data_IF_740605645012
#
_entry.id   IF_740605645012
#
_cell.length_a   1.000
_cell.length_b   1.000
_cell.length_c   1.000
_cell.angle_alpha   90.00
_cell.angle_beta   90.00
_cell.angle_gamma   90.00
#
_symmetry.space_group_name_H-M   'P 1'
#
loop_
_entity.id
_entity.type
_entity.pdbx_description
1 polymer ?
#
# COMPACT_ATOMS: atom_id res chain seq x y z
N UNK A 1 -16.20 -55.97 -1.79
CA UNK A 1 -15.85 -56.45 -3.25
C UNK A 1 -15.07 -55.18 -4.15
N UNK A 2 -13.86 -55.39 -4.47
CA UNK A 2 -13.66 -54.75 -5.45
C UNK A 2 -13.83 -54.64 -7.31
N UNK A 3 -14.43 -53.92 -7.91
CA UNK A 3 -13.76 -54.10 -9.13
C UNK A 3 -12.90 -53.09 -9.35
N UNK A 4 -11.74 -53.98 -10.31
CA UNK A 4 -10.64 -52.98 -10.99
C UNK A 4 -10.67 -52.95 -12.09
N UNK A 5 -10.88 -51.86 -12.82
CA UNK A 5 -10.51 -51.99 -14.65
C UNK A 5 -9.38 -50.92 -14.54
N UNK A 6 -8.30 -51.50 -15.23
CA UNK A 6 -7.17 -50.76 -16.27
C UNK A 6 -7.37 -50.38 -17.25
N UNK A 7 -6.57 -49.34 -17.62
CA UNK A 7 -6.18 -49.17 -19.29
C UNK A 7 -7.32 -48.88 -20.19
N UNK A 8 -6.87 -47.54 -21.24
CA UNK A 8 -5.58 -46.74 -21.50
C UNK A 8 -5.51 -45.79 -22.63
N UNK A 9 -5.73 -44.72 -22.72
CA UNK A 9 -4.95 -44.32 -24.20
C UNK A 9 -4.60 -42.49 -23.65
N UNK A 10 -3.08 -42.65 -23.76
CA UNK A 10 -2.36 -41.63 -24.28
C UNK A 10 -3.01 -40.47 -25.31
N UNK A 11 -2.98 -39.24 -25.08
CA UNK A 11 -3.54 -37.92 -26.10
C UNK A 11 -2.17 -37.23 -26.15
N UNK A 12 -0.81 -37.31 -26.57
CA UNK A 12 0.27 -36.52 -26.67
C UNK A 12 -0.78 -35.42 -27.87
N UNK A 13 -1.36 -33.39 -27.23
CA UNK A 13 -0.99 -32.65 -28.19
C UNK A 13 0.04 -31.50 -27.91
N UNK A 14 0.59 -32.04 -29.06
CA UNK A 14 2.21 -30.97 -29.72
C UNK A 14 1.67 -29.99 -29.46
N UNK A 15 2.50 -28.64 -28.79
CA UNK A 15 2.85 -27.36 -29.05
C UNK A 15 2.68 -26.81 -29.85
N UNK A 16 1.62 -25.68 -29.54
CA UNK A 16 1.81 -24.18 -30.45
C UNK A 16 2.08 -22.79 -29.43
N UNK A 17 3.35 -22.78 -29.26
CA UNK A 17 3.67 -21.34 -28.16
C UNK A 17 3.77 -20.36 -29.20
N UNK A 18 2.27 -19.28 -29.46
CA UNK A 18 2.26 -18.24 -30.25
C UNK A 18 2.56 -17.79 -29.21
N UNK A 19 3.76 -16.91 -29.28
CA UNK A 19 4.36 -15.77 -28.75
C UNK A 19 3.55 -14.52 -29.14
N UNK A 20 2.36 -14.03 -28.38
CA UNK A 20 1.57 -13.14 -29.03
C UNK A 20 2.80 -11.72 -28.80
N UNK A 21 3.60 -11.22 -29.77
CA UNK A 21 3.88 -10.02 -29.67
C UNK A 21 3.48 -9.07 -29.12
N UNK A 22 3.78 -8.31 -28.28
CA UNK A 22 3.72 -6.51 -27.94
C UNK A 22 3.28 -5.68 -28.95
N UNK A 23 1.61 -5.56 -28.40
CA UNK A 23 1.75 -4.47 -29.36
C UNK A 23 1.80 -3.20 -28.42
N UNK A 24 3.04 -2.69 -28.88
CA UNK A 24 3.58 -1.30 -28.55
C UNK A 24 2.33 -0.18 -29.37
N UNK A 25 1.39 0.17 -29.22
CA UNK A 25 0.31 0.80 -29.76
C UNK A 25 1.08 2.01 -28.75
N UNK A 26 2.10 2.76 -29.78
CA UNK A 26 2.54 4.17 -29.42
C UNK A 26 1.15 4.79 -31.18
N UNK A 27 0.46 5.15 -30.26
CA UNK A 27 -0.18 6.03 -31.42
C UNK A 27 -0.62 7.33 -30.32
N UNK A 28 0.12 8.66 -30.60
CA UNK A 28 0.02 9.43 -29.67
C UNK A 28 -1.11 10.66 -29.70
N UNK A 29 -1.66 11.17 -28.60
CA UNK A 29 -2.25 12.69 -28.25
C UNK A 29 -2.14 12.37 -26.56
N UNK A 30 -1.94 13.60 -26.55
CA UNK A 30 -1.59 14.54 -25.64
C UNK A 30 -0.98 13.61 -24.28
N UNK A 31 0.28 14.25 -24.19
CA UNK A 31 1.60 13.87 -23.21
C UNK A 31 0.51 14.87 -21.71
N UNK A 32 0.00 14.73 -21.02
CA UNK A 32 -0.42 14.91 -20.14
C UNK A 32 0.81 13.75 -19.18
N UNK A 33 1.61 14.53 -18.26
CA UNK A 33 2.78 13.89 -17.92
C UNK A 33 1.94 12.74 -16.58
N UNK A 34 1.50 11.65 -17.17
CA UNK A 34 1.22 10.54 -16.18
C UNK A 34 2.47 9.93 -15.32
N UNK A 35 2.40 10.91 -14.29
CA UNK A 35 3.10 10.29 -13.15
C UNK A 35 3.22 9.16 -13.07
N UNK A 36 4.22 8.17 -12.85
CA UNK A 36 4.12 6.74 -13.16
C UNK A 36 3.08 6.31 -11.93
N UNK A 37 2.45 5.34 -11.42
CA UNK A 37 1.29 5.23 -10.49
C UNK A 37 2.44 4.55 -9.62
N UNK A 38 2.30 4.89 -8.11
CA UNK A 38 3.08 4.54 -7.60
C UNK A 38 2.63 3.64 -6.23
N UNK A 39 2.33 2.40 -6.68
CA UNK A 39 1.95 1.23 -6.16
C UNK A 39 2.74 0.68 -5.00
N UNK A 40 3.77 0.66 -4.87
CA UNK A 40 4.77 0.51 -3.89
C UNK A 40 5.61 1.56 -3.31
N UNK A 41 6.04 1.88 -2.20
CA UNK A 41 6.79 2.96 -1.51
C UNK A 41 7.43 2.34 -0.63
N UNK A 42 8.54 3.53 -0.43
CA UNK A 42 9.11 3.53 1.17
C UNK A 42 9.01 4.59 1.83
N UNK A 43 8.69 4.34 3.02
CA UNK A 43 8.33 5.74 3.66
C UNK A 43 8.86 5.80 5.26
N UNK A 44 9.44 7.12 5.08
CA UNK A 44 10.33 7.42 6.09
C UNK A 44 10.13 8.87 6.47
N UNK A 45 8.94 8.77 7.62
CA UNK A 45 8.24 10.02 8.10
C UNK A 45 7.21 10.52 8.89
N UNK A 46 6.13 10.94 9.41
CA UNK A 46 5.10 11.07 9.85
C UNK A 46 4.37 10.81 8.75
N UNK A 47 3.30 9.55 9.24
CA UNK A 47 2.21 9.25 8.64
C UNK A 47 0.82 9.29 9.99
N UNK A 48 -0.57 9.56 9.55
CA UNK A 48 -1.82 9.41 10.54
C UNK A 48 -3.04 9.26 9.76
N UNK A 49 -3.56 9.73 10.82
CA UNK A 49 -5.29 10.09 9.95
C UNK A 49 -5.20 11.24 9.60
N UNK A 50 -6.01 11.40 8.52
CA UNK A 50 -6.03 12.68 7.35
C UNK A 50 -5.82 14.37 8.71
N UNK A 51 -6.98 13.91 9.69
CA UNK A 51 -6.96 15.00 10.55
C UNK A 51 -5.76 15.36 10.93
N UNK A 52 -5.13 14.22 11.68
CA UNK A 52 -4.17 14.01 12.91
C UNK A 52 -2.64 14.64 12.47
N UNK A 53 -2.41 13.80 10.82
CA UNK A 53 -1.53 14.69 9.74
C UNK A 53 -1.22 16.57 9.81
N UNK A 54 -2.84 16.42 9.33
CA UNK A 54 -2.75 18.16 9.06
C UNK A 54 -2.46 18.99 10.35
N UNK A 55 -2.82 18.93 11.44
CA UNK A 55 -2.47 18.93 13.01
C UNK A 55 -1.14 18.97 13.02
N UNK A 56 -0.31 17.56 13.11
CA UNK A 56 0.52 17.84 12.98
C UNK A 56 1.92 18.65 12.07
N UNK A 57 1.05 19.21 11.05
CA UNK A 57 2.10 19.62 9.77
C UNK A 57 1.50 21.17 10.56
N UNK A 58 0.30 21.46 10.97
CA UNK A 58 -0.24 22.95 11.49
C UNK A 58 0.58 22.94 12.86
N UNK A 59 1.06 22.06 13.29
CA UNK A 59 1.90 22.78 14.74
C UNK A 59 2.81 23.52 14.90
N UNK A 60 3.12 24.63 15.84
CA UNK A 60 4.52 24.81 16.48
C UNK A 60 5.59 24.31 16.82
N UNK A 61 4.93 22.54 17.54
CA UNK A 61 5.73 22.25 18.17
C UNK A 61 5.81 20.68 17.46
N UNK A 62 5.60 19.98 16.59
CA UNK A 62 5.19 18.83 15.53
C UNK A 62 5.76 17.31 16.52
N UNK A 63 7.15 17.58 17.12
CA UNK A 63 7.67 16.93 17.98
C UNK A 63 6.60 16.38 19.24
N UNK A 64 6.29 17.68 19.78
CA UNK A 64 5.24 16.95 21.02
C UNK A 64 4.09 16.70 20.55
N UNK A 65 3.58 17.07 19.09
CA UNK A 65 2.47 16.48 19.42
C UNK A 65 2.20 15.37 18.86
N UNK A 66 4.01 14.74 18.15
CA UNK A 66 3.57 13.15 17.85
C UNK A 66 3.72 12.90 19.01
N UNK A 67 3.89 12.70 19.70
CA UNK A 67 4.39 12.22 21.20
C UNK A 67 3.07 12.39 22.24
N UNK A 68 2.36 13.27 22.23
CA UNK A 68 1.02 13.64 22.50
C UNK A 68 0.10 12.55 22.17
N UNK A 69 -0.03 12.58 20.51
CA UNK A 69 -1.19 12.23 19.86
C UNK A 69 -0.59 11.26 19.38
N UNK A 70 0.03 10.02 19.76
CA UNK A 70 -0.04 8.99 18.99
C UNK A 70 -0.80 8.27 18.40
N UNK A 71 -0.44 7.50 17.52
CA UNK A 71 -1.83 6.66 16.44
C UNK A 71 -2.63 5.69 17.16
N UNK A 72 -4.17 5.85 17.76
CA UNK A 72 -4.74 5.19 17.97
C UNK A 72 -5.66 4.79 16.93
N UNK A 73 -6.34 3.33 17.01
CA UNK A 73 -6.95 2.95 15.43
C UNK A 73 -8.01 1.92 16.36
N UNK A 74 -9.00 1.56 16.13
CA UNK A 74 -10.23 0.53 16.52
C UNK A 74 -9.67 -0.30 15.95
N UNK A 75 -9.14 -1.48 16.59
CA UNK A 75 -9.26 -3.17 15.92
C UNK A 75 -10.47 -3.93 16.10
N UNK A 76 -10.63 -4.65 14.99
CA UNK A 76 -12.03 -5.36 14.96
C UNK A 76 -11.67 -6.96 15.61
N UNK A 77 -12.15 -7.83 15.58
CA UNK A 77 -11.78 -9.03 15.55
C UNK A 77 -11.05 -9.84 15.02
N UNK A 78 -11.39 -9.53 13.45
CA UNK A 78 -10.68 -9.91 12.55
C UNK A 78 -9.29 -9.45 11.43
N UNK A 79 -9.02 -8.26 12.90
CA UNK A 79 -7.65 -7.67 12.39
C UNK A 79 -7.76 -6.53 11.88
N UNK A 80 -8.72 -5.80 11.23
CA UNK A 80 -8.90 -4.48 10.63
C UNK A 80 -8.71 -3.57 11.51
N UNK A 81 -7.92 -2.82 11.25
CA UNK A 81 -7.25 -1.04 11.88
C UNK A 81 -8.66 -0.12 10.87
N UNK A 82 -9.39 0.76 12.03
CA UNK A 82 -10.30 1.17 11.50
C UNK A 82 -10.77 2.50 12.53
N UNK A 83 -11.05 3.39 11.99
CA UNK A 83 -11.22 4.87 12.93
C UNK A 83 -9.98 5.32 13.72
N UNK A 84 -9.12 5.52 12.73
CA UNK A 84 -7.76 6.49 13.30
C UNK A 84 -7.42 7.25 13.76
N UNK A 85 -7.00 7.63 14.69
CA UNK A 85 -6.72 9.38 15.31
C UNK A 85 -5.28 9.29 15.39
N UNK A 86 -4.97 10.35 15.20
CA UNK A 86 -3.67 10.89 15.70
C UNK A 86 -2.16 10.72 14.57
N UNK A 87 -1.19 10.39 14.65
CA UNK A 87 0.14 10.00 14.31
C UNK A 87 1.48 9.35 14.48
N UNK A 88 1.78 8.68 13.73
CA UNK A 88 2.86 7.90 14.05
C UNK A 88 4.39 7.68 13.52
N UNK A 89 5.35 7.77 13.94
CA UNK A 89 6.67 7.48 12.79
C UNK A 89 7.04 6.48 12.34
N UNK A 90 6.33 6.48 10.99
CA UNK A 90 7.34 5.22 9.90
C UNK A 90 8.49 5.17 9.89
N UNK A 91 9.57 4.24 10.14
CA UNK A 91 10.62 3.89 10.07
C UNK A 91 11.29 3.24 8.87
N UNK A 92 10.57 4.11 7.39
CA UNK A 92 11.70 3.18 6.41
C UNK A 92 11.11 1.92 6.16
N UNK A 93 9.77 2.47 6.17
CA UNK A 93 8.56 0.93 6.11
C UNK A 93 8.35 1.15 4.01
N UNK A 94 8.05 -0.78 3.89
CA UNK A 94 7.58 -0.53 2.53
C UNK A 94 6.03 -0.82 2.77
N UNK A 95 5.51 0.22 2.05
CA UNK A 95 4.18 0.06 2.20
C UNK A 95 3.12 -0.45 0.88
N UNK A 96 2.06 -0.28 0.68
CA UNK A 96 0.84 -0.22 -0.39
C UNK A 96 0.79 1.08 -0.28
N UNK A 97 0.45 1.44 -1.55
CA UNK A 97 -0.04 2.74 -1.97
C UNK A 97 -1.40 2.77 -2.71
N UNK A 98 -2.56 3.37 -1.79
CA UNK A 98 -4.08 3.51 -2.22
C UNK A 98 -4.56 4.36 -3.02
N UNK A 99 -3.93 5.21 -2.75
CA UNK A 99 -4.24 6.52 -3.52
C UNK A 99 -2.78 7.97 -3.70
N UNK A 100 -3.00 7.75 -4.69
CA UNK A 100 -1.49 8.99 -5.20
C UNK A 100 -1.94 10.00 -5.86
N UNK A 101 -3.35 10.60 -6.11
CA UNK A 101 -4.15 11.39 -6.92
C UNK A 101 -3.80 12.85 -5.84
N UNK A 102 -3.61 12.77 -4.60
CA UNK A 102 -3.32 14.13 -4.26
C UNK A 102 -1.58 14.57 -4.40
N UNK A 103 -1.39 15.98 -4.88
CA UNK A 103 0.17 16.30 -5.09
C UNK A 103 0.89 16.70 -4.15
N UNK A 104 0.70 16.44 -2.83
CA UNK A 104 1.37 16.28 -1.58
C UNK A 104 0.99 15.07 -0.86
N UNK A 105 0.64 14.64 -0.62
CA UNK A 105 0.19 13.14 -0.18
C UNK A 105 0.25 11.74 -0.54
N UNK A 106 0.23 10.88 0.11
CA UNK A 106 -0.05 9.91 -0.27
C UNK A 106 -0.86 9.10 0.98
N UNK A 107 -2.16 8.33 0.06
CA UNK A 107 -2.75 7.07 1.20
C UNK A 107 -1.90 5.73 0.96
N UNK A 108 -1.47 5.43 2.40
CA UNK A 108 -0.60 4.18 2.33
C UNK A 108 -1.34 3.05 3.05
N UNK A 109 -1.00 1.65 3.09
CA UNK A 109 -1.53 0.61 3.79
C UNK A 109 -0.44 0.77 4.27
N UNK A 110 0.30 1.10 5.76
CA UNK A 110 1.61 0.56 6.77
C UNK A 110 1.12 -0.60 7.99
N UNK A 111 2.10 -0.94 8.04
CA UNK A 111 2.09 -2.12 9.15
C UNK A 111 2.37 -1.24 10.45
N UNK A 112 1.18 -0.61 11.54
CA UNK A 112 1.31 -0.01 12.10
C UNK A 112 1.62 -0.64 13.80
N UNK A 113 2.40 -0.60 14.63
CA UNK A 113 1.97 -1.33 16.17
C UNK A 113 1.18 -0.56 16.83
N UNK A 114 -0.09 -1.11 17.29
CA UNK A 114 -1.06 -0.86 18.14
C UNK A 114 -1.34 -1.55 19.46
N UNK A 115 -0.90 -2.62 19.29
CA UNK A 115 -1.27 -3.47 20.51
C UNK A 115 0.00 -4.34 21.15
N UNK A 116 0.53 -3.21 22.34
CA UNK A 116 1.36 -4.73 22.94
C UNK A 116 2.93 -5.16 21.87
N UNK A 117 3.36 -4.96 20.72
CA UNK A 117 4.14 -5.21 19.88
C UNK A 117 3.52 -5.50 18.46
N UNK A 118 2.31 -5.55 18.44
CA UNK A 118 0.97 -6.80 17.28
C UNK A 118 1.08 -5.20 16.12
N UNK A 119 1.47 -5.49 15.00
CA UNK A 119 1.23 -4.65 13.85
C UNK A 119 0.07 -4.97 12.95
N UNK A 120 -0.94 -4.16 12.55
CA UNK A 120 -1.81 -4.34 12.36
C UNK A 120 -1.85 -3.34 10.32
N UNK A 121 -2.58 -3.81 9.49
CA UNK A 121 -2.64 -3.16 8.41
C UNK A 121 -3.43 -2.05 8.60
N UNK A 122 -3.03 -0.55 8.43
CA UNK A 122 -3.37 0.76 9.10
C UNK A 122 -3.37 1.50 7.32
N UNK A 123 -4.47 1.94 6.97
CA UNK A 123 -4.43 3.07 6.04
C UNK A 123 -3.89 4.65 7.01
N UNK A 124 -3.04 5.05 6.30
CA UNK A 124 -2.41 6.28 7.27
C UNK A 124 -2.09 7.56 5.41
N UNK A 125 -2.69 8.45 5.98
CA UNK A 125 -2.23 9.37 5.05
C UNK A 125 -0.40 9.68 5.34
N UNK A 126 0.54 9.86 4.45
CA UNK A 126 1.69 10.34 4.45
C UNK A 126 1.86 11.37 3.41
N UNK A 127 3.20 12.57 3.91
CA UNK A 127 3.29 13.55 2.96
C UNK A 127 4.55 13.23 1.71
N UNK A 128 3.82 13.28 0.47
CA UNK A 128 4.74 12.24 -0.74
C UNK A 128 6.50 12.74 -0.58
N UNK A 129 6.61 14.04 0.00
CA UNK A 129 8.24 14.21 0.12
C UNK A 129 8.74 13.07 1.13
N UNK A 130 7.98 12.39 1.73
CA UNK A 130 8.01 11.83 3.06
C UNK A 130 8.46 9.85 2.37
N UNK A 131 7.88 9.55 1.03
CA UNK A 131 7.50 8.95 0.24
C UNK A 131 8.95 8.43 -0.81
N UNK A 132 9.30 7.67 -1.11
CA UNK A 132 9.71 6.74 -2.02
C UNK A 132 9.47 5.77 -3.17
N UNK A 133 8.59 5.98 -3.85
CA UNK A 133 8.46 5.19 -4.99
C UNK A 133 9.37 3.68 -5.03
N UNK A 134 8.71 2.46 -5.08
CA UNK A 134 10.00 1.49 -5.50
C UNK A 134 9.45 1.59 -6.81
N UNK A 135 11.26 1.26 -7.48
CA UNK A 135 10.92 1.07 -8.96
C UNK A 135 10.84 -0.23 -9.48
#
# INVERSE_FOLDING_TARGET
MKPFIASSLVALLATVSTHAAAADSASGADADAQTPSCAIAYVKGVGGSPRGLREYLASPTPYNYLKENELQCKVSDDGRASNCTGVTYIRNEQVSVYDDSDPTTLTVVAPVELEHGQKYPVILVVQRKDARCAR
#
